data_IF_125011768568
#
_entry.id   IF_125011768568
#
_cell.length_a   1.000
_cell.length_b   1.000
_cell.length_c   1.000
_cell.angle_alpha   90.00
_cell.angle_beta   90.00
_cell.angle_gamma   90.00
#
_symmetry.space_group_name_H-M   'P 1'
#
loop_
_entity.id
_entity.type
_entity.pdbx_description
1 polymer ?
#
# COMPACT_ATOMS: atom_id res chain seq x y z
N UNK A 1 -1.19 9.26 -30.52
CA UNK A 1 -0.69 8.09 -30.02
C UNK A 1 -2.11 7.21 -30.11
N UNK A 2 -2.28 5.91 -30.01
CA UNK A 2 -3.19 5.10 -29.70
C UNK A 2 -2.65 4.11 -28.82
N UNK A 3 -3.46 3.46 -27.74
CA UNK A 3 -2.76 2.59 -27.04
C UNK A 3 -4.30 1.19 -27.22
N UNK A 4 -3.80 0.21 -27.66
CA UNK A 4 -4.23 -1.18 -27.61
C UNK A 4 -4.52 -1.97 -27.17
N UNK A 5 -5.56 -2.69 -26.36
CA UNK A 5 -5.62 -4.30 -25.62
C UNK A 5 -5.10 -5.46 -26.70
N UNK A 6 -4.72 -6.65 -26.05
CA UNK A 6 -4.20 -7.92 -26.50
C UNK A 6 -5.30 -8.44 -27.08
N UNK A 7 -6.70 -7.71 -27.58
CA UNK A 7 -7.61 -8.18 -28.50
C UNK A 7 -7.70 -6.54 -29.46
N UNK A 8 -6.83 -6.25 -29.57
CA UNK A 8 -6.31 -4.94 -31.10
C UNK A 8 -7.55 -4.37 -30.60
N UNK A 9 -8.31 -3.81 -29.75
CA UNK A 9 -9.00 -2.70 -29.33
C UNK A 9 -8.46 -1.11 -28.46
N UNK A 10 -8.91 -0.08 -29.25
CA UNK A 10 -8.61 1.00 -28.82
C UNK A 10 -8.98 1.19 -27.33
N UNK A 11 -8.01 1.17 -26.46
CA UNK A 11 -8.19 1.14 -25.01
C UNK A 11 -7.86 2.91 -24.42
N UNK A 12 -6.87 3.66 -25.29
CA UNK A 12 -6.71 5.03 -25.27
C UNK A 12 -6.11 5.74 -26.72
N UNK A 13 -6.58 6.90 -26.88
CA UNK A 13 -6.43 7.65 -28.24
C UNK A 13 -6.20 8.88 -27.71
N UNK A 14 -5.83 10.26 -28.58
CA UNK A 14 -6.05 11.20 -28.42
C UNK A 14 -7.16 11.78 -29.30
N UNK A 15 -7.97 10.80 -30.28
CA UNK A 15 -9.32 10.68 -30.16
C UNK A 15 -10.29 9.85 -30.18
N UNK A 16 -11.08 11.02 -28.90
CA UNK A 16 -12.29 9.49 -28.17
C UNK A 16 -12.86 8.81 -28.67
N UNK A 17 -13.15 9.65 -30.00
CA UNK A 17 -14.32 8.20 -31.09
C UNK A 17 -14.10 7.33 -31.54
N UNK A 18 -12.68 6.69 -31.41
CA UNK A 18 -12.00 5.71 -31.87
C UNK A 18 -11.91 4.52 -30.21
N UNK A 19 -12.36 5.17 -29.28
CA UNK A 19 -11.99 4.13 -28.21
C UNK A 19 -13.51 2.95 -28.37
N UNK A 20 -12.65 1.97 -28.47
CA UNK A 20 -13.54 0.81 -28.39
C UNK A 20 -13.39 0.44 -29.43
N UNK A 21 -12.77 0.93 -30.70
CA UNK A 21 -12.96 0.68 -32.14
C UNK A 21 -11.78 -0.70 -32.30
N UNK A 22 -11.98 -1.71 -33.05
CA UNK A 22 -10.78 -2.51 -33.78
C UNK A 22 -9.81 -1.82 -34.50
N UNK A 23 -8.36 -2.19 -34.14
CA UNK A 23 -7.29 -1.41 -34.93
C UNK A 23 -6.59 -2.77 -35.53
N UNK A 24 -6.69 -2.38 -37.09
CA UNK A 24 -6.43 -3.66 -37.46
C UNK A 24 -5.25 -4.13 -37.70
N UNK A 25 -4.43 -2.77 -37.51
CA UNK A 25 -3.02 -2.77 -37.40
C UNK A 25 -2.12 -3.15 -36.16
N UNK A 26 -3.15 -3.10 -35.27
CA UNK A 26 -2.47 -3.81 -34.13
C UNK A 26 -2.72 -5.32 -33.57
N UNK A 27 -3.09 -6.13 -34.51
CA UNK A 27 -3.35 -7.64 -35.15
C UNK A 27 -2.54 -7.58 -35.50
N UNK A 28 -1.59 -7.03 -36.79
CA UNK A 28 -0.65 -8.04 -36.93
C UNK A 28 0.53 -7.43 -36.32
N UNK A 29 0.70 -6.58 -35.40
CA UNK A 29 1.93 -6.74 -34.05
C UNK A 29 1.36 -7.80 -32.98
N UNK A 30 0.30 -8.18 -33.10
CA UNK A 30 -0.50 -8.87 -31.66
C UNK A 30 0.29 -10.67 -32.58
N UNK A 31 -0.02 -10.90 -33.76
CA UNK A 31 0.18 -11.82 -34.41
C UNK A 31 1.75 -12.50 -34.92
N UNK A 32 2.24 -11.16 -35.10
CA UNK A 32 3.47 -11.26 -35.37
C UNK A 32 5.13 -10.95 -34.27
N UNK A 33 4.37 -10.67 -33.39
CA UNK A 33 5.10 -10.24 -32.12
C UNK A 33 6.55 -9.39 -32.88
N UNK A 34 6.46 -8.47 -33.48
CA UNK A 34 7.50 -7.26 -33.65
C UNK A 34 6.77 -6.33 -34.12
N UNK A 35 7.36 -5.01 -34.31
CA UNK A 35 7.07 -3.73 -34.40
C UNK A 35 6.86 -3.76 -36.35
N UNK A 36 5.36 -3.33 -36.61
CA UNK A 36 5.17 -3.04 -37.64
C UNK A 36 4.80 -1.97 -38.60
N UNK A 37 5.59 -1.74 -39.32
CA UNK A 37 5.18 -0.06 -39.62
C UNK A 37 4.44 -0.24 -41.02
N UNK A 38 3.50 0.80 -40.85
CA UNK A 38 1.96 0.70 -41.99
C UNK A 38 2.15 2.30 -43.00
N UNK A 39 2.76 2.12 -43.81
CA UNK A 39 2.69 3.34 -44.78
C UNK A 39 1.34 3.61 -45.73
N UNK A 40 1.06 4.73 -46.30
CA UNK A 40 0.09 4.82 -46.85
C UNK A 40 -0.85 4.06 -48.04
N UNK A 41 0.43 3.25 -48.51
CA UNK A 41 -1.22 2.11 -49.53
C UNK A 41 -1.43 0.74 -48.70
N UNK A 42 -0.25 0.51 -47.29
CA UNK A 42 -1.02 -0.88 -46.61
C UNK A 42 -2.47 0.13 -46.02
N UNK A 43 -2.02 1.68 -45.07
CA UNK A 43 -2.82 1.98 -44.80
C UNK A 43 -4.83 2.03 -44.85
N UNK A 44 -4.75 2.19 -46.41
CA UNK A 44 -5.73 2.77 -47.11
C UNK A 44 -6.82 0.72 -47.41
N UNK A 45 -6.08 -0.46 -46.93
CA UNK A 45 -6.30 -1.25 -47.14
C UNK A 45 -6.73 -1.93 -45.82
N UNK A 46 -6.64 -0.98 -44.78
CA UNK A 46 -6.88 -1.51 -43.27
C UNK A 46 -7.53 -0.72 -42.62
N UNK A 47 -8.64 -1.17 -41.93
CA UNK A 47 -9.92 -0.58 -41.00
C UNK A 47 -9.72 0.24 -39.36
N UNK A 48 -9.73 1.38 -39.57
CA UNK A 48 -9.19 2.09 -38.39
C UNK A 48 -8.05 2.51 -38.08
N UNK A 49 -6.98 2.21 -39.56
CA UNK A 49 -5.61 2.06 -39.08
C UNK A 49 -5.00 3.77 -39.87
N UNK A 50 -4.36 4.69 -39.59
CA UNK A 50 -3.36 5.76 -40.48
C UNK A 50 -1.68 4.99 -40.87
N UNK A 51 -1.43 6.10 -41.54
CA UNK A 51 0.37 5.78 -41.58
C UNK A 51 1.02 6.07 -40.32
N UNK A 52 1.71 5.28 -39.97
CA UNK A 52 2.56 5.08 -38.83
C UNK A 52 3.43 3.86 -38.06
N UNK A 53 3.74 3.77 -37.04
CA UNK A 53 4.45 2.74 -36.55
C UNK A 53 3.41 1.70 -35.19
N UNK A 54 3.07 0.49 -35.14
CA UNK A 54 2.43 -0.12 -33.88
C UNK A 54 3.55 -1.32 -33.62
N UNK A 55 4.26 -1.05 -32.35
CA UNK A 55 4.72 -1.19 -31.15
C UNK A 55 4.17 -2.12 -30.46
N UNK A 56 4.63 -3.84 -30.15
CA UNK A 56 4.18 -4.65 -29.26
C UNK A 56 4.49 -3.80 -28.16
N UNK A 57 3.82 -4.10 -26.58
CA UNK A 57 3.88 -3.64 -25.73
C UNK A 57 4.13 -4.84 -24.71
N UNK A 58 4.83 -5.04 -24.18
CA UNK A 58 5.27 -6.37 -23.17
C UNK A 58 5.44 -5.81 -21.95
N UNK A 59 4.70 -7.16 -20.97
CA UNK A 59 5.03 -7.12 -19.61
C UNK A 59 5.59 -8.71 -19.05
N UNK A 60 6.90 -8.77 -18.40
CA UNK A 60 6.78 -9.78 -18.71
C UNK A 60 7.74 -10.79 -19.74
N UNK A 61 7.87 -9.94 -20.68
CA UNK A 61 8.39 -10.87 -21.75
C UNK A 61 7.10 -11.21 -22.57
N UNK A 62 5.94 -10.72 -22.02
CA UNK A 62 4.49 -11.39 -22.77
C UNK A 62 3.76 -10.15 -23.51
N UNK A 63 3.22 -10.16 -24.50
CA UNK A 63 2.36 -8.96 -25.22
C UNK A 63 1.58 -9.05 -24.26
N UNK A 64 1.34 -7.75 -23.87
CA UNK A 64 0.19 -7.44 -22.73
C UNK A 64 -1.02 -5.93 -23.79
N UNK A 65 -0.53 -5.69 -25.00
CA UNK A 65 -1.05 -5.05 -25.77
C UNK A 65 0.17 -4.13 -26.84
N UNK A 66 -0.43 -2.91 -27.45
CA UNK A 66 -0.01 -2.12 -28.89
C UNK A 66 0.01 -0.64 -28.37
N UNK A 67 0.94 -0.10 -29.03
CA UNK A 67 1.36 1.07 -29.05
C UNK A 67 1.02 1.86 -30.68
N UNK A 68 0.33 2.22 -30.76
CA UNK A 68 0.23 3.46 -32.36
C UNK A 68 0.38 4.22 -32.53
N UNK A 69 1.80 4.56 -33.24
CA UNK A 69 2.15 6.09 -33.42
C UNK A 69 1.58 6.13 -34.79
N UNK A 70 0.78 7.74 -34.95
CA UNK A 70 0.65 8.10 -36.27
C UNK A 70 1.78 8.80 -37.33
N UNK A 71 2.13 8.75 -38.12
CA UNK A 71 3.49 9.78 -38.68
C UNK A 71 3.61 9.00 -39.46
N UNK A 72 5.10 9.47 -40.22
CA UNK A 72 5.90 8.59 -41.36
C UNK A 72 6.42 8.13 -40.50
N UNK A 73 6.68 6.41 -41.08
CA UNK A 73 7.39 5.49 -40.06
C UNK A 73 8.74 5.78 -39.71
N UNK A 74 9.59 6.44 -40.96
CA UNK A 74 10.83 6.58 -40.87
C UNK A 74 11.56 7.75 -39.79
N UNK A 75 10.44 8.67 -39.66
CA UNK A 75 10.57 9.72 -38.63
C UNK A 75 10.27 8.79 -36.89
N UNK A 76 9.14 7.92 -37.08
CA UNK A 76 8.77 7.73 -35.68
C UNK A 76 9.40 6.80 -35.28
N UNK A 77 10.35 6.02 -35.67
CA UNK A 77 10.81 4.57 -34.80
C UNK A 77 11.57 5.29 -33.38
N UNK A 78 12.59 5.92 -33.70
CA UNK A 78 13.53 6.16 -32.37
C UNK A 78 12.24 6.72 -31.10
N UNK A 79 11.43 7.44 -31.89
CA UNK A 79 10.45 8.21 -30.75
C UNK A 79 9.63 7.04 -30.58
N UNK A 80 8.94 6.05 -31.22
CA UNK A 80 7.95 5.03 -30.70
C UNK A 80 9.12 4.01 -29.84
N UNK A 81 10.40 3.95 -29.84
CA UNK A 81 11.07 2.89 -28.97
C UNK A 81 10.79 3.41 -27.40
N UNK A 82 10.88 4.78 -27.96
CA UNK A 82 11.05 5.55 -26.34
C UNK A 82 9.66 5.28 -25.61
N UNK A 83 8.83 6.11 -26.75
CA UNK A 83 7.32 5.69 -25.80
C UNK A 83 6.99 4.28 -25.47
N UNK A 84 7.37 3.53 -25.71
CA UNK A 84 7.11 1.92 -25.62
C UNK A 84 7.81 1.60 -24.66
N UNK A 85 9.32 2.12 -24.25
CA UNK A 85 9.74 2.04 -23.06
C UNK A 85 9.15 2.19 -22.12
N UNK A 86 9.03 3.64 -22.24
CA UNK A 86 8.45 4.31 -20.78
C UNK A 86 6.90 3.68 -20.81
N UNK A 87 6.06 3.40 -21.59
CA UNK A 87 4.53 2.43 -21.08
C UNK A 87 4.85 1.31 -20.68
N UNK A 88 5.98 0.58 -21.25
CA UNK A 88 6.18 -0.86 -20.36
C UNK A 88 7.07 -0.30 -19.06
N UNK A 89 7.68 0.19 -19.04
CA UNK A 89 8.07 1.21 -17.34
C UNK A 89 6.68 1.25 -16.49
N UNK A 90 5.84 2.38 -16.77
CA UNK A 90 4.92 2.58 -16.58
C UNK A 90 3.66 0.89 -15.93
N UNK A 91 3.58 0.05 -16.46
CA UNK A 91 3.07 -0.90 -16.49
C UNK A 91 3.59 -1.90 -15.26
N UNK A 92 4.78 -2.04 -15.47
CA UNK A 92 5.78 -2.98 -14.41
C UNK A 92 5.71 -1.92 -13.16
N UNK A 93 5.93 -0.72 -13.04
CA UNK A 93 5.36 0.10 -12.14
C UNK A 93 4.26 -0.22 -11.66
N UNK A 94 2.88 0.34 -12.33
CA UNK A 94 1.99 -0.11 -11.23
C UNK A 94 1.44 -1.82 -10.84
N UNK A 95 2.24 -2.34 -11.75
CA UNK A 95 2.20 -3.90 -10.85
C UNK A 95 2.39 -4.14 -9.35
N UNK A 96 4.10 -3.66 -9.53
CA UNK A 96 5.33 -3.53 -8.24
C UNK A 96 4.00 -2.89 -7.26
N UNK A 97 3.84 -1.33 -7.23
CA UNK A 97 2.23 -0.93 -6.75
C UNK A 97 1.35 -1.70 -6.29
N UNK A 98 0.77 -2.04 -7.34
CA UNK A 98 0.10 -3.37 -6.58
C UNK A 98 0.18 -4.35 -6.21
N UNK A 99 1.31 -5.02 -6.24
CA UNK A 99 1.95 -6.27 -5.18
C UNK A 99 2.42 -5.30 -3.49
N UNK A 100 3.10 -4.76 -3.46
CA UNK A 100 3.24 -3.68 -2.42
C UNK A 100 2.03 -3.31 -1.49
N UNK A 101 0.95 -3.31 -2.24
CA UNK A 101 -0.38 -2.78 -1.63
C UNK A 101 -0.99 -3.98 -1.51
N UNK A 102 -0.92 -4.87 -2.12
CA UNK A 102 -1.32 -6.21 -1.88
C UNK A 102 -1.15 -6.70 -0.03
N UNK A 103 0.38 -7.18 -0.18
CA UNK A 103 1.36 -7.31 0.95
C UNK A 103 1.12 -6.40 1.80
N UNK A 104 0.71 -5.12 1.81
CA UNK A 104 0.47 -4.18 3.20
C UNK A 104 -0.84 -5.01 3.49
N UNK A 105 -1.70 -4.99 2.57
CA UNK A 105 -3.08 -5.50 3.40
C UNK A 105 -2.85 -7.05 3.64
N UNK A 106 -2.64 -8.15 3.47
CA UNK A 106 -2.43 -9.31 3.90
C UNK A 106 -1.54 -8.66 5.60
N UNK A 107 -0.57 -8.03 5.54
CA UNK A 107 -0.27 -8.47 7.24
C UNK A 107 -1.00 -7.30 8.18
N UNK A 108 -1.95 -6.24 7.47
CA UNK A 108 -2.89 -5.64 7.93
C UNK A 108 -3.95 -6.93 8.82
N UNK A 109 -4.52 -7.80 7.42
CA UNK A 109 -5.59 -8.51 7.96
C UNK A 109 -4.67 -9.56 9.22
N UNK A 110 -3.48 -9.82 9.03
CA UNK A 110 -3.02 -10.50 9.84
C UNK A 110 -2.85 -9.66 11.07
N UNK A 111 -2.49 -8.81 11.88
CA UNK A 111 -2.58 -8.14 12.71
C UNK A 111 -4.04 -8.21 13.31
N UNK A 112 -4.86 -7.21 12.55
CA UNK A 112 -6.49 -8.22 12.72
C UNK A 112 -7.06 -9.02 13.46
N UNK A 113 -6.73 -10.39 13.08
CA UNK A 113 -6.34 -11.89 13.49
C UNK A 113 -5.65 -12.00 14.28
N UNK A 114 -4.43 -11.56 14.72
CA UNK A 114 -3.78 -11.46 15.78
C UNK A 114 -4.24 -10.97 16.91
N UNK A 115 -4.58 -9.53 17.37
CA UNK A 115 -5.72 -8.81 18.30
C UNK A 115 -7.17 -9.41 19.02
N UNK A 116 -7.81 -10.06 17.76
CA UNK A 116 -8.85 -11.05 18.43
C UNK A 116 -8.66 -12.40 18.49
N UNK A 117 -7.82 -13.39 18.16
CA UNK A 117 -7.31 -14.77 18.56
C UNK A 117 -7.13 -14.49 19.87
N UNK A 118 -7.78 -15.93 20.85
CA UNK A 118 -7.01 -16.40 21.86
C UNK A 118 -6.09 -17.00 21.76
N UNK A 119 -5.69 -18.11 20.55
CA UNK A 119 -4.86 -18.58 20.57
C UNK A 119 -4.85 -18.54 19.36
N UNK A 120 -2.65 -18.58 19.14
CA UNK A 120 -2.46 -18.81 17.77
C UNK A 120 -2.87 -20.17 16.56
N UNK A 121 -3.74 -20.13 15.86
CA UNK A 121 -3.90 -21.67 14.70
C UNK A 121 -2.59 -21.99 14.05
N UNK A 122 -2.63 -23.02 13.68
CA UNK A 122 -1.61 -23.63 12.83
C UNK A 122 -1.74 -22.51 11.64
N UNK A 123 -2.98 -22.16 10.76
CA UNK A 123 -3.41 -21.54 9.74
C UNK A 123 -2.25 -19.96 9.78
N UNK A 124 -3.04 -19.41 11.02
CA UNK A 124 -2.74 -18.45 11.15
C UNK A 124 -0.79 -18.08 11.17
N UNK A 125 -0.12 -19.23 11.38
CA UNK A 125 1.27 -19.10 12.11
C UNK A 125 1.88 -19.27 10.25
N UNK A 126 0.72 -19.94 9.88
CA UNK A 126 1.68 -20.39 8.09
C UNK A 126 1.70 -19.23 7.48
N UNK A 127 0.27 -18.57 8.08
CA UNK A 127 0.28 -17.18 6.95
C UNK A 127 1.15 -15.85 7.51
N UNK A 128 1.64 -15.87 8.72
CA UNK A 128 2.63 -14.89 9.44
C UNK A 128 4.28 -15.56 8.67
N UNK A 129 4.41 -16.45 8.56
CA UNK A 129 5.39 -17.59 8.11
C UNK A 129 5.74 -16.50 6.73
N UNK A 130 4.99 -17.22 5.65
CA UNK A 130 4.69 -17.02 4.47
C UNK A 130 4.56 -15.20 4.14
N UNK A 131 4.49 -14.56 5.07
CA UNK A 131 4.87 -12.83 5.35
C UNK A 131 6.05 -12.63 5.71
N UNK A 132 6.86 -13.55 5.84
CA UNK A 132 8.01 -13.00 6.91
C UNK A 132 7.81 -12.73 8.40
N UNK A 133 6.61 -13.02 9.19
CA UNK A 133 6.72 -11.88 10.47
C UNK A 133 6.96 -13.24 11.70
N UNK A 134 7.26 -13.45 12.28
CA UNK A 134 7.92 -14.24 13.12
C UNK A 134 6.87 -13.63 14.64
N UNK A 135 5.48 -15.10 14.34
CA UNK A 135 4.90 -14.84 15.45
C UNK A 135 6.00 -15.01 17.37
N UNK A 136 6.91 -15.47 17.42
CA UNK A 136 7.35 -16.13 18.52
C UNK A 136 8.12 -14.39 19.59
N UNK A 137 8.12 -13.55 18.17
CA UNK A 137 8.62 -12.28 18.86
C UNK A 137 7.59 -11.76 19.74
N UNK A 138 7.98 -11.63 20.96
CA UNK A 138 6.98 -10.70 21.99
C UNK A 138 6.61 -9.79 21.83
N UNK A 139 5.20 -9.45 21.71
CA UNK A 139 4.50 -7.91 21.07
C UNK A 139 3.87 -7.52 22.17
N UNK A 140 3.73 -6.04 22.58
CA UNK A 140 2.68 -5.11 22.88
C UNK A 140 2.04 -4.12 22.23
N UNK A 141 1.01 -3.63 22.38
CA UNK A 141 0.01 -3.94 21.55
C UNK A 141 -0.09 -1.72 21.98
N UNK A 142 0.21 -0.72 20.81
CA UNK A 142 -0.12 0.58 21.34
C UNK A 142 -1.23 0.61 20.32
N UNK A 143 -2.50 1.65 20.89
CA UNK A 143 -3.58 2.02 19.94
C UNK A 143 -3.30 3.62 19.62
N UNK A 144 -3.42 4.18 18.63
CA UNK A 144 -3.09 5.37 17.98
C UNK A 144 -4.30 5.94 17.53
N UNK A 145 -4.80 7.00 18.01
CA UNK A 145 -6.21 7.39 17.72
C UNK A 145 -6.02 8.78 17.23
N UNK A 146 -6.71 9.03 15.90
CA UNK A 146 -5.97 10.53 15.08
C UNK A 146 -7.93 11.06 15.85
N UNK A 147 -7.52 12.84 16.50
CA UNK A 147 -8.39 14.01 16.65
C UNK A 147 -9.31 14.05 15.30
N UNK A 148 -9.45 13.49 14.66
CA UNK A 148 -10.51 13.79 13.18
C UNK A 148 -11.33 15.41 13.35
N UNK A 149 -10.82 16.40 13.96
CA UNK A 149 -11.57 17.40 14.14
C UNK A 149 -12.04 18.07 12.48
N UNK A 150 -13.52 17.75 12.10
CA UNK A 150 -14.06 18.73 11.03
C UNK A 150 -13.38 18.41 9.84
N UNK A 151 -12.70 16.81 9.59
CA UNK A 151 -12.18 16.54 8.37
C UNK A 151 -12.51 15.96 7.36
N UNK A 152 -12.83 16.18 6.04
CA UNK A 152 -12.88 15.23 5.23
C UNK A 152 -12.53 14.00 5.08
N UNK A 153 -13.48 12.76 4.47
CA UNK A 153 -12.54 11.75 4.32
C UNK A 153 -11.44 11.34 3.93
N UNK A 154 -10.87 11.99 2.69
CA UNK A 154 -9.93 12.26 2.32
C UNK A 154 -8.85 12.48 2.75
N UNK A 155 -8.97 13.77 3.88
CA UNK A 155 -7.61 14.32 4.83
C UNK A 155 -7.72 13.61 6.15
N UNK A 156 -8.34 12.82 6.65
CA UNK A 156 -8.51 11.30 7.27
C UNK A 156 -7.48 10.37 6.84
N UNK A 157 -7.96 9.92 5.96
CA UNK A 157 -6.45 9.04 5.12
C UNK A 157 -5.59 9.03 4.84
N UNK A 158 -5.77 10.44 4.58
CA UNK A 158 -4.17 11.42 4.36
C UNK A 158 -3.07 11.41 5.80
N UNK A 159 -3.95 11.74 6.58
CA UNK A 159 -3.56 11.68 7.87
C UNK A 159 -2.91 10.42 8.66
N UNK A 160 -4.22 9.59 8.28
CA UNK A 160 -3.72 8.48 8.22
C UNK A 160 -2.27 7.31 7.82
N UNK A 161 -2.45 7.64 6.93
CA UNK A 161 -0.95 7.12 5.79
C UNK A 161 0.06 7.73 6.74
N UNK A 162 0.32 9.13 6.35
CA UNK A 162 1.34 9.59 7.08
C UNK A 162 1.77 8.85 8.08
N UNK A 163 0.68 8.99 9.06
CA UNK A 163 1.21 8.54 10.44
C UNK A 163 1.76 7.15 10.74
N UNK A 164 1.27 6.31 9.81
CA UNK A 164 1.48 4.62 9.31
C UNK A 164 2.95 4.76 8.76
N UNK A 165 3.19 5.37 7.81
CA UNK A 165 4.26 5.54 7.39
C UNK A 165 5.58 6.06 8.81
N UNK A 166 5.52 6.98 9.30
CA UNK A 166 6.07 7.62 10.69
C UNK A 166 6.36 6.07 11.68
N UNK A 167 5.30 5.24 11.99
CA UNK A 167 4.98 4.27 12.57
C UNK A 167 6.25 3.45 11.92
N UNK A 168 6.12 2.96 10.66
CA UNK A 168 6.93 1.30 10.20
C UNK A 168 8.79 2.20 9.86
N UNK A 169 8.31 3.32 9.53
CA UNK A 169 10.03 3.90 9.11
C UNK A 169 10.97 5.14 10.44
N UNK A 170 12.11 4.64 10.69
CA UNK A 170 12.87 3.92 10.51
C UNK A 170 12.29 2.33 11.08
N UNK A 171 12.73 1.01 10.38
CA UNK A 171 11.84 -0.50 10.32
C UNK A 171 12.44 -0.64 12.05
N UNK A 172 11.56 -0.39 12.62
CA UNK A 172 11.25 -1.14 14.17
C UNK A 172 10.82 -2.90 14.43
N UNK A 173 10.27 -2.94 13.58
CA UNK A 173 9.65 -4.71 13.09
C UNK A 173 7.80 -4.27 14.01
N UNK A 174 7.54 -2.85 13.70
CA UNK A 174 6.30 -2.56 14.27
C UNK A 174 5.29 -3.51 13.04
N UNK A 175 4.27 -4.21 13.54
CA UNK A 175 3.03 -4.18 12.28
C UNK A 175 1.88 -3.43 12.50
N UNK A 176 1.26 -2.71 11.76
CA UNK A 176 0.19 -1.56 11.94
C UNK A 176 -0.85 -2.27 11.39
N UNK A 177 -1.54 -1.76 11.99
CA UNK A 177 -3.55 -2.08 11.10
C UNK A 177 -4.25 -0.98 11.25
N UNK A 178 -5.34 -0.24 10.95
CA UNK A 178 -5.83 0.22 10.39
C UNK A 178 -7.12 -0.39 10.65
N UNK A 179 -7.82 -0.37 12.11
CA UNK A 179 -8.78 -0.64 12.51
C UNK A 179 -10.31 0.02 12.42
N UNK A 180 -10.02 1.34 11.90
CA UNK A 180 -11.32 2.27 11.82
C UNK A 180 -11.10 3.60 11.34
N UNK A 181 -11.36 4.28 10.78
CA UNK A 181 -11.19 6.09 10.07
C UNK A 181 -10.21 6.88 11.28
N UNK A 182 -10.37 6.26 12.18
CA UNK A 182 -9.44 7.32 13.30
C UNK A 182 -8.86 6.50 14.13
N UNK A 183 -8.62 5.44 14.25
CA UNK A 183 -7.84 4.32 14.97
C UNK A 183 -7.33 3.11 14.08
N UNK A 184 -5.61 3.06 14.46
CA UNK A 184 -4.78 2.52 14.18
C UNK A 184 -3.94 1.54 15.39
N UNK A 185 -4.32 0.48 15.12
CA UNK A 185 -3.58 -0.38 16.12
C UNK A 185 -1.47 -1.31 15.33
N UNK A 186 -0.85 -0.59 16.63
CA UNK A 186 0.53 -1.22 16.51
C UNK A 186 1.22 -2.00 17.41
N UNK A 187 1.24 -3.24 16.74
CA UNK A 187 1.50 -4.43 16.98
C UNK A 187 3.47 -4.16 17.86
N UNK A 188 4.27 -3.72 18.37
CA UNK A 188 5.35 -3.15 18.84
C UNK A 188 6.23 -4.22 19.52
N UNK A 189 7.37 -4.86 19.05
CA UNK A 189 8.32 -5.46 20.01
C UNK A 189 8.40 -5.24 21.84
N UNK A 190 7.85 -5.88 22.13
CA UNK A 190 7.14 -6.10 23.84
C UNK A 190 9.40 -5.28 24.54
N UNK A 191 10.10 -6.38 24.70
CA UNK A 191 11.01 -6.33 24.48
C UNK A 191 12.23 -5.35 24.64
N UNK A 192 12.97 -4.87 25.19
CA UNK A 192 14.56 -3.96 24.59
C UNK A 192 15.40 -4.82 24.38
N UNK A 193 16.28 -4.66 23.92
CA UNK A 193 17.90 -5.21 23.58
C UNK A 193 18.09 -5.87 24.66
N UNK A 194 18.13 -6.03 25.70
CA UNK A 194 18.19 -7.12 27.07
C UNK A 194 16.86 -8.26 27.06
N UNK A 195 16.02 -8.18 26.18
CA UNK A 195 15.15 -9.40 26.32
C UNK A 195 14.31 -8.58 28.24
N UNK A 196 13.64 -7.89 28.23
CA UNK A 196 13.34 -7.23 29.68
C UNK A 196 12.31 -6.26 29.35
N UNK A 197 11.12 -6.43 29.37
CA UNK A 197 9.97 -5.67 29.50
C UNK A 197 10.48 -4.29 30.18
N UNK A 198 10.04 -2.95 29.62
CA UNK A 198 10.64 -2.14 30.54
C UNK A 198 9.54 -1.01 29.74
N UNK A 199 8.60 -0.30 30.99
CA UNK A 199 7.58 0.40 30.52
C UNK A 199 8.14 1.83 30.47
N UNK A 200 8.84 2.18 30.82
CA UNK A 200 9.74 3.64 30.95
C UNK A 200 10.64 4.01 29.66
N UNK A 201 11.03 2.63 28.99
CA UNK A 201 11.43 2.90 27.25
C UNK A 201 10.59 2.99 26.43
N UNK A 202 8.78 2.50 26.57
CA UNK A 202 7.99 2.32 25.68
C UNK A 202 7.72 3.70 25.41
N UNK A 203 7.55 4.82 26.98
CA UNK A 203 7.40 5.65 26.95
C UNK A 203 7.33 6.78 26.71
N UNK A 204 8.91 6.86 26.41
CA UNK A 204 9.73 7.62 25.98
C UNK A 204 9.72 7.69 24.44
N UNK A 205 9.38 6.57 24.21
CA UNK A 205 9.91 6.27 22.63
C UNK A 205 8.16 6.39 22.00
N UNK A 206 7.27 6.72 22.65
CA UNK A 206 5.73 7.53 22.62
C UNK A 206 6.01 8.79 22.61
N UNK A 207 6.70 9.11 23.64
CA UNK A 207 6.67 10.57 23.51
C UNK A 207 7.80 11.15 22.19
N UNK A 208 8.72 10.66 21.85
CA UNK A 208 10.17 10.74 20.91
C UNK A 208 8.97 10.92 19.40
N UNK A 209 7.52 10.04 19.14
CA UNK A 209 6.87 9.96 18.50
C UNK A 209 5.79 10.91 18.05
N UNK A 210 5.51 11.66 19.44
CA UNK A 210 4.77 12.71 19.36
C UNK A 210 5.25 13.76 18.86
N UNK A 211 6.72 13.53 19.56
CA UNK A 211 7.49 15.18 19.41
C UNK A 211 7.82 14.98 17.84
N UNK A 212 8.50 14.42 17.49
CA UNK A 212 8.52 14.29 15.71
C UNK A 212 6.85 14.44 15.16
N UNK A 213 6.16 14.31 15.30
CA UNK A 213 5.11 14.22 14.70
C UNK A 213 4.40 15.88 14.89
N UNK A 214 4.58 16.24 16.31
CA UNK A 214 4.23 17.57 16.26
C UNK A 214 5.42 18.27 14.80
N UNK A 215 6.37 18.08 14.46
CA UNK A 215 7.28 19.34 13.98
C UNK A 215 6.90 19.04 11.94
N UNK A 216 6.54 17.57 11.94
CA UNK A 216 6.13 17.23 10.81
C UNK A 216 4.80 17.74 10.43
N UNK A 217 4.03 18.47 11.22
CA UNK A 217 2.52 18.54 11.08
C UNK A 217 1.48 18.59 12.29
N UNK A 218 0.30 19.32 11.89
CA UNK A 218 -0.70 19.92 12.71
C UNK A 218 -1.98 18.50 13.07
N UNK A 219 -0.88 17.24 12.67
CA UNK A 219 -2.13 16.02 13.05
C UNK A 219 -2.13 16.08 14.77
N UNK A 220 -3.33 15.73 15.09
CA UNK A 220 -3.55 15.58 16.29
C UNK A 220 -3.91 14.21 16.30
N UNK A 221 -3.42 13.33 17.60
CA UNK A 221 -3.14 11.74 17.65
C UNK A 221 -2.88 11.86 19.26
N UNK A 222 -4.24 10.97 19.73
CA UNK A 222 -3.44 10.04 21.20
C UNK A 222 -3.06 8.71 21.28
N UNK A 223 -2.12 8.33 21.92
CA UNK A 223 -1.33 6.86 21.95
C UNK A 223 -1.95 6.37 23.41
N UNK A 224 -2.40 5.25 23.42
CA UNK A 224 -2.44 4.36 24.60
C UNK A 224 -1.44 3.16 24.66
N UNK A 225 -0.84 2.60 25.20
CA UNK A 225 0.11 1.33 25.34
C UNK A 225 -0.78 0.12 26.72
N UNK A 226 -1.09 -0.51 25.87
CA UNK A 226 -1.57 -1.66 26.69
C UNK A 226 -0.30 -2.45 27.67
N UNK A 227 -0.94 -3.55 28.22
CA UNK A 227 0.17 -4.21 29.22
C UNK A 227 0.73 -5.25 28.59
N UNK A 228 1.67 -5.51 29.20
CA UNK A 228 2.56 -6.37 27.97
C UNK A 228 1.99 -7.68 28.74
N UNK A 229 1.74 -9.14 28.23
CA UNK A 229 1.58 -10.51 28.73
C UNK A 229 2.31 -11.57 27.81
N UNK A 230 2.11 -12.84 28.83
CA UNK A 230 3.04 -13.53 28.10
C UNK A 230 1.86 -14.57 28.04
N UNK A 231 2.26 -16.15 27.47
CA UNK A 231 1.37 -17.23 26.66
C UNK A 231 0.69 -16.70 25.86
N UNK A 232 -0.26 -17.67 25.17
CA UNK A 232 -1.38 -17.71 24.18
C UNK A 232 -2.48 -16.62 24.68
N UNK A 233 -2.62 -15.88 23.82
CA UNK A 233 -3.78 -14.89 23.75
C UNK A 233 -3.18 -13.28 24.07
N UNK A 234 -2.02 -13.32 24.44
CA UNK A 234 -1.07 -12.19 24.97
C UNK A 234 -1.32 -10.97 24.51
N UNK A 235 -1.30 -10.73 22.98
CA UNK A 235 -1.54 -9.69 22.15
C UNK A 235 -2.90 -9.37 22.17
N UNK A 236 -4.03 -10.13 22.27
CA UNK A 236 -5.37 -10.03 22.42
C UNK A 236 -5.39 -9.18 23.93
N UNK A 237 -5.28 -9.72 25.01
CA UNK A 237 -5.18 -9.36 26.19
C UNK A 237 -4.33 -7.21 25.99
N UNK A 238 -3.43 -7.54 25.24
CA UNK A 238 -2.71 -6.24 25.00
C UNK A 238 -3.87 -5.60 24.80
N UNK A 239 -4.38 -5.86 23.59
CA UNK A 239 -5.28 -4.97 22.61
C UNK A 239 -6.56 -4.22 23.28
N UNK A 240 -7.03 -5.05 23.94
CA UNK A 240 -8.50 -4.91 25.47
C UNK A 240 -8.00 -4.08 26.09
N UNK A 241 -6.59 -4.84 26.95
CA UNK A 241 -5.94 -3.15 27.66
C UNK A 241 -5.60 -1.89 27.20
N UNK A 242 -5.62 -1.91 26.02
CA UNK A 242 -5.00 -0.81 25.51
C UNK A 242 -6.17 0.16 24.86
N UNK A 243 -7.07 -0.58 23.99
CA UNK A 243 -8.61 0.14 24.53
C UNK A 243 -9.66 0.62 25.84
N UNK A 244 -9.42 -0.13 26.94
CA UNK A 244 -9.68 0.84 28.11
C UNK A 244 -8.77 1.58 27.98
N UNK A 245 -7.33 1.73 28.65
CA UNK A 245 -6.38 2.54 28.79
C UNK A 245 -6.67 3.78 27.69
N UNK A 246 -6.97 3.77 26.46
CA UNK A 246 -7.40 4.78 25.79
C UNK A 246 -8.83 5.43 26.32
N UNK A 247 -9.71 4.61 26.35
CA UNK A 247 -11.25 5.16 27.29
C UNK A 247 -10.79 6.06 28.65
N UNK A 248 -10.73 5.19 29.33
CA UNK A 248 -10.11 5.88 30.64
C UNK A 248 -9.27 7.31 30.99
N UNK A 249 -8.29 7.18 29.85
CA UNK A 249 -6.92 7.93 29.79
C UNK A 249 -7.56 9.54 29.14
N UNK A 250 -8.80 9.46 27.99
CA UNK A 250 -9.25 10.33 28.04
C UNK A 250 -10.38 11.39 28.66
N UNK A 251 -11.21 9.98 29.81
CA UNK A 251 -11.98 10.82 30.43
C UNK A 251 -11.39 11.45 31.73
N UNK A 252 -10.16 10.58 32.26
CA UNK A 252 -9.50 11.12 33.38
C UNK A 252 -8.32 12.38 33.62
N UNK A 253 -7.66 12.24 31.86
CA UNK A 253 -6.67 13.45 31.78
C UNK A 253 -6.88 13.60 30.30
N UNK A 254 -7.76 14.19 29.66
CA UNK A 254 -8.06 14.76 28.66
C UNK A 254 -7.30 15.69 27.68
N UNK A 255 -6.44 16.49 28.73
CA UNK A 255 -5.22 16.94 28.16
C UNK A 255 -3.78 15.96 27.43
N UNK A 256 -4.13 14.70 28.51
CA UNK A 256 -2.57 13.97 28.15
C UNK A 256 -3.17 13.43 26.26
N UNK A 257 -1.91 13.19 25.74
CA UNK A 257 -1.93 12.43 24.66
C UNK A 257 -1.76 11.18 24.68
N UNK A 258 -0.97 10.89 26.00
CA UNK A 258 -0.46 8.79 25.70
C UNK A 258 -1.27 8.89 27.20
N UNK A 259 -0.71 7.64 27.33
CA UNK A 259 -1.90 6.52 28.32
C UNK A 259 -1.23 5.20 28.51
N UNK A 260 -0.85 5.00 29.53
CA UNK A 260 -0.34 3.99 29.77
C UNK A 260 -1.00 3.09 30.91
N UNK A 261 -1.44 2.06 30.87
CA UNK A 261 -2.02 1.09 31.36
C UNK A 261 -1.65 0.69 32.66
N UNK A 262 0.14 1.00 33.53
CA UNK A 262 0.12 0.69 34.47
C UNK A 262 -0.07 2.19 35.18
N UNK A 263 -0.14 3.36 34.52
CA UNK A 263 -0.38 4.56 35.38
C UNK A 263 -2.12 4.58 35.61
N UNK A 264 -2.82 4.13 35.04
CA UNK A 264 -4.48 4.11 35.70
C UNK A 264 -4.82 3.12 36.68
N UNK A 265 -4.08 2.10 36.68
CA UNK A 265 -4.51 0.87 37.78
C UNK A 265 -5.50 0.34 37.13
N UNK A 266 -5.93 -0.22 35.92
CA UNK A 266 -7.25 -0.89 35.93
C UNK A 266 -6.61 -2.56 35.39
#
# INVERSE_FOLDING_TARGET
INVMDARGRIIGSGDRERIGELHEGALLVLSQGRVVDIDDAVARHLHGVRQGINLPLRLEGEIVGVIGLTGEPENLRKYGELVCMTAEMMLEQSRLMHLLAQDSRLREELVMNLIQAEENTPALTEWAQRLGIDLNQPRVVAIVEVDSGQLGVDSAMAELQQLQNALTTPERNNLVAIVSLTEMVVLKPALNSFGRWDAEDHRKRVEQLITRMKEYGQLRFRVSLGNYFTGPGSIARSYRTAKTTMVVGKQRMPESRCYFYQDLML
#
